data_IF_580145596132
#
_entry.id   IF_580145596132
#
_cell.length_a   1.000
_cell.length_b   1.000
_cell.length_c   1.000
_cell.angle_alpha   90.00
_cell.angle_beta   90.00
_cell.angle_gamma   90.00
#
_symmetry.space_group_name_H-M   'P 1'
#
loop_
_entity.id
_entity.type
_entity.pdbx_description
1 polymer ?
#
# COMPACT_ATOMS: atom_id res chain seq x y z
N UNK A 1 31.47 11.24 -21.54
CA UNK A 1 30.67 11.60 -20.43
C UNK A 1 30.63 10.49 -19.08
N UNK A 2 31.12 11.16 -18.49
CA UNK A 2 30.73 10.49 -16.98
C UNK A 2 30.26 10.74 -16.19
N UNK A 3 29.28 9.62 -15.35
CA UNK A 3 28.45 9.22 -14.30
C UNK A 3 29.29 10.23 -13.06
N UNK A 4 28.23 11.17 -12.65
CA UNK A 4 28.55 11.24 -11.53
C UNK A 4 29.16 11.14 -9.96
N UNK A 5 29.80 11.69 -9.41
CA UNK A 5 30.43 10.49 -8.16
C UNK A 5 29.29 10.58 -6.57
N UNK A 6 28.14 10.65 -6.84
CA UNK A 6 27.39 10.32 -6.19
C UNK A 6 26.92 8.82 -5.38
N UNK A 7 27.23 7.73 -6.54
CA UNK A 7 27.33 6.90 -6.66
C UNK A 7 28.02 6.05 -5.58
N UNK A 8 29.47 6.26 -5.16
CA UNK A 8 30.21 6.01 -3.99
C UNK A 8 29.88 5.77 -2.78
N UNK A 9 28.78 6.70 -2.03
CA UNK A 9 28.47 7.02 -0.95
C UNK A 9 27.66 5.69 -0.38
N UNK A 10 27.33 5.15 -1.04
CA UNK A 10 26.66 3.70 -0.33
C UNK A 10 27.28 2.18 -0.14
N UNK A 11 28.64 2.44 -0.14
CA UNK A 11 29.01 1.12 0.13
C UNK A 11 29.77 0.63 1.08
N UNK A 12 29.98 2.42 2.19
CA UNK A 12 30.90 1.90 3.33
C UNK A 12 29.87 1.85 4.44
N UNK A 13 28.36 1.84 4.51
CA UNK A 13 27.68 1.34 5.74
C UNK A 13 27.76 -0.82 5.64
N UNK A 14 28.90 -0.81 6.68
CA UNK A 14 28.43 -2.36 6.93
C UNK A 14 28.13 -2.20 8.02
N UNK A 15 26.31 -2.64 7.71
CA UNK A 15 25.57 -3.24 8.89
C UNK A 15 26.18 -4.42 9.37
N UNK A 16 25.75 -4.86 10.95
CA UNK A 16 26.41 -5.97 11.27
C UNK A 16 24.93 -6.59 10.60
N UNK A 17 24.98 -8.41 10.91
CA UNK A 17 23.83 -8.63 9.92
C UNK A 17 22.75 -8.69 10.81
N UNK A 18 21.79 -7.43 10.30
CA UNK A 18 20.68 -7.46 10.46
C UNK A 18 20.08 -8.68 10.40
N UNK A 19 19.27 -9.56 10.95
CA UNK A 19 18.14 -10.58 10.31
C UNK A 19 17.53 -10.39 9.03
N UNK A 20 18.05 -10.73 8.14
CA UNK A 20 17.86 -10.39 6.79
C UNK A 20 16.39 -10.33 6.29
N UNK A 21 16.42 -9.07 5.60
CA UNK A 21 15.29 -8.55 5.80
C UNK A 21 14.49 -9.17 4.50
N UNK A 22 13.68 -9.92 4.84
CA UNK A 22 13.04 -10.84 3.47
C UNK A 22 13.04 -10.03 2.07
N UNK A 23 13.81 -10.05 1.13
CA UNK A 23 13.96 -10.07 0.16
C UNK A 23 12.33 -10.09 -0.83
N UNK A 24 12.11 -9.47 -1.87
CA UNK A 24 10.94 -9.26 -2.18
C UNK A 24 11.46 -10.36 -3.94
N UNK A 25 9.76 -10.76 -4.23
CA UNK A 25 9.89 -11.81 -5.55
C UNK A 25 9.08 -11.21 -6.92
N UNK A 26 9.01 -11.02 -7.57
CA UNK A 26 8.01 -10.18 -8.75
C UNK A 26 6.66 -10.74 -8.85
N UNK A 27 5.89 -9.92 -8.85
CA UNK A 27 4.38 -10.65 -8.70
C UNK A 27 4.49 -11.30 -10.26
N UNK A 28 3.97 -12.60 -9.92
CA UNK A 28 3.50 -13.48 -10.95
C UNK A 28 2.22 -13.35 -11.70
N UNK A 29 1.39 -12.40 -11.51
CA UNK A 29 0.08 -12.00 -11.80
C UNK A 29 -0.19 -10.53 -11.76
N UNK A 30 -1.42 -10.03 -12.33
CA UNK A 30 -1.77 -8.61 -12.61
C UNK A 30 -3.22 -8.48 -12.65
N UNK A 31 -3.77 -7.71 -11.79
CA UNK A 31 -5.33 -7.87 -11.96
C UNK A 31 -5.71 -6.59 -12.84
N UNK A 32 -6.38 -6.57 -13.70
CA UNK A 32 -6.93 -4.72 -14.31
C UNK A 32 -8.32 -5.05 -13.70
N UNK A 33 -8.64 -4.07 -12.66
CA UNK A 33 -9.85 -3.23 -12.23
C UNK A 33 -10.77 -2.38 -13.33
N UNK A 34 -11.97 -2.34 -13.58
CA UNK A 34 -12.72 -1.42 -13.86
C UNK A 34 -14.38 -1.45 -13.29
N UNK A 35 -14.28 -0.20 -12.45
CA UNK A 35 -15.26 0.56 -11.74
C UNK A 35 -15.98 1.22 -13.34
N UNK A 36 -17.12 0.85 -13.52
CA UNK A 36 -18.29 1.51 -14.04
C UNK A 36 -18.48 2.70 -13.32
N UNK A 37 -19.35 4.07 -14.18
CA UNK A 37 -19.92 5.32 -13.70
C UNK A 37 -21.04 5.34 -12.62
N UNK A 38 -21.56 3.97 -12.34
CA UNK A 38 -22.73 3.95 -11.45
C UNK A 38 -22.60 4.25 -9.86
N UNK A 39 -21.46 4.50 -9.86
CA UNK A 39 -20.95 4.58 -8.07
C UNK A 39 -20.49 3.35 -7.48
N UNK A 40 -19.89 2.32 -8.05
CA UNK A 40 -19.15 1.51 -7.87
C UNK A 40 -18.11 1.81 -6.94
N UNK A 41 -17.75 1.00 -6.18
CA UNK A 41 -16.59 1.54 -5.24
C UNK A 41 -16.42 -0.06 -4.37
N UNK A 42 -15.01 0.03 -3.37
CA UNK A 42 -14.38 -1.30 -3.08
C UNK A 42 -14.77 -1.43 -1.29
N UNK A 43 -15.01 -1.56 -0.71
CA UNK A 43 -15.24 -1.48 1.15
C UNK A 43 -13.96 -1.61 1.58
N UNK A 44 -13.77 -0.98 2.85
CA UNK A 44 -12.20 -0.68 3.55
C UNK A 44 -11.86 -2.69 3.60
N UNK A 45 -10.46 -2.55 3.81
CA UNK A 45 -10.06 -3.58 3.81
C UNK A 45 -8.07 -3.68 3.65
N UNK A 46 -7.30 -4.53 4.06
CA UNK A 46 -5.87 -4.57 4.28
C UNK A 46 -6.45 -6.11 2.85
N UNK A 47 -4.41 -5.77 2.30
CA UNK A 47 -4.55 -6.46 1.12
C UNK A 47 -3.61 -7.72 1.64
N UNK A 48 -2.96 -7.58 2.53
CA UNK A 48 -2.66 -8.78 3.50
C UNK A 48 -3.36 -8.70 4.92
N UNK A 49 -3.93 -9.24 5.08
CA UNK A 49 -4.58 -8.77 6.46
C UNK A 49 -4.21 -9.86 7.53
N UNK A 50 -2.99 -10.94 7.16
CA UNK A 50 -1.68 -11.44 7.86
C UNK A 50 -2.03 -13.16 8.10
N UNK A 51 -1.16 -13.96 8.40
CA UNK A 51 -1.33 -15.24 8.62
C UNK A 51 -2.34 -16.01 8.50
N UNK A 52 -3.10 -15.26 10.09
CA UNK A 52 -3.93 -16.13 10.56
C UNK A 52 -5.39 -15.99 10.24
N UNK A 53 -5.57 -14.93 9.00
CA UNK A 53 -6.91 -14.74 8.79
C UNK A 53 -7.44 -15.80 7.91
N UNK A 54 -8.88 -16.25 7.80
CA UNK A 54 -9.47 -17.37 7.10
C UNK A 54 -8.89 -17.25 5.42
N UNK A 55 -8.31 -18.38 4.69
CA UNK A 55 -8.49 -18.37 3.57
C UNK A 55 -6.72 -17.74 3.32
N UNK A 56 -6.22 -16.99 4.49
CA UNK A 56 -4.81 -16.28 4.12
C UNK A 56 -3.77 -17.08 3.21
N UNK A 57 -3.43 -18.42 3.52
CA UNK A 57 -2.46 -18.84 2.69
C UNK A 57 -3.22 -19.71 2.04
N UNK A 58 -4.57 -19.89 1.51
CA UNK A 58 -5.07 -21.16 0.33
C UNK A 58 -4.25 -20.61 -0.97
N UNK A 59 -3.79 -21.64 -1.92
CA UNK A 59 -3.55 -21.95 -2.77
C UNK A 59 -1.63 -22.02 -3.00
N UNK A 60 -1.30 -21.75 -4.05
CA UNK A 60 -0.02 -21.93 -4.27
C UNK A 60 0.98 -20.79 -3.89
N UNK A 61 2.08 -20.88 -3.05
CA UNK A 61 3.23 -20.21 -2.65
C UNK A 61 2.88 -18.93 -3.32
N UNK A 62 3.57 -17.68 -3.09
CA UNK A 62 4.03 -16.40 -4.25
C UNK A 62 2.28 -15.93 -4.57
N UNK A 63 1.35 -16.80 -4.46
CA UNK A 63 -0.08 -16.07 -4.92
C UNK A 63 -1.19 -16.03 -4.11
N UNK A 64 -0.39 -16.70 -2.65
CA UNK A 64 -1.50 -16.22 -1.10
C UNK A 64 -1.70 -14.93 -0.83
N UNK A 65 -2.43 -14.52 -0.42
CA UNK A 65 -2.74 -13.45 0.79
C UNK A 65 -1.91 -12.72 1.51
N UNK A 66 -1.53 -14.23 2.49
CA UNK A 66 -0.34 -13.92 3.26
C UNK A 66 0.91 -13.42 2.89
N UNK A 67 1.20 -13.79 1.23
CA UNK A 67 2.75 -13.39 0.93
C UNK A 67 2.49 -12.39 0.63
N UNK A 68 1.38 -11.35 0.02
CA UNK A 68 1.55 -9.52 -0.18
C UNK A 68 2.51 -9.08 0.59
N UNK A 69 3.36 -8.96 -0.03
CA UNK A 69 4.12 -7.56 1.09
C UNK A 69 3.87 -6.05 0.81
N UNK A 70 4.16 -5.69 -0.91
CA UNK A 70 3.83 -4.33 -1.31
C UNK A 70 2.49 -4.65 -2.49
N UNK A 71 1.72 -3.77 -2.04
CA UNK A 71 0.55 -3.11 -3.31
C UNK A 71 0.94 -2.53 -4.19
N UNK A 72 1.05 -2.73 -5.42
CA UNK A 72 1.62 -1.32 -5.95
C UNK A 72 0.25 -1.57 -7.70
N UNK A 73 0.01 0.02 -7.63
CA UNK A 73 -1.50 -0.04 -8.55
C UNK A 73 -0.83 1.17 -9.29
N UNK A 74 -1.28 0.83 -10.71
CA UNK A 74 -0.96 1.84 -11.81
C UNK A 74 -2.42 2.20 -12.48
N UNK A 75 -2.59 3.92 -12.26
CA UNK A 75 -3.53 4.05 -12.54
C UNK A 75 -3.85 4.78 -14.05
N UNK A 76 -4.97 4.58 -14.70
CA UNK A 76 -5.13 4.47 -16.34
C UNK A 76 -6.00 5.57 -16.44
N UNK A 77 -6.40 6.55 -15.85
CA UNK A 77 -7.63 7.24 -16.73
C UNK A 77 -6.73 8.95 -16.51
N UNK A 78 -6.65 9.22 -18.11
CA UNK A 78 -6.06 10.09 -18.13
C UNK A 78 -6.47 11.77 -18.34
N UNK A 79 -7.76 11.36 -17.94
CA UNK A 79 -9.09 12.88 -17.97
C UNK A 79 -9.71 12.70 -16.31
N UNK A 80 -9.17 12.31 -15.20
CA UNK A 80 -9.73 12.47 -14.34
C UNK A 80 -9.93 14.28 -13.60
N UNK A 81 -10.83 13.82 -13.14
CA UNK A 81 -11.15 15.92 -12.71
C UNK A 81 -11.88 15.94 -11.31
N UNK A 82 -12.11 16.79 -10.51
CA UNK A 82 -13.12 17.17 -9.79
C UNK A 82 -14.38 16.90 -9.74
N UNK A 83 -15.07 16.11 -8.77
CA UNK A 83 -16.25 15.51 -8.74
C UNK A 83 -16.54 13.81 -9.42
N UNK A 84 -15.56 13.53 -10.51
CA UNK A 84 -15.11 11.89 -10.60
C UNK A 84 -15.52 10.82 -9.41
N UNK A 85 -14.97 11.16 -8.72
CA UNK A 85 -14.85 10.18 -7.50
C UNK A 85 -13.76 9.82 -7.24
N UNK A 86 -13.96 7.86 -6.97
CA UNK A 86 -13.28 6.87 -7.31
C UNK A 86 -12.07 6.83 -6.15
N UNK A 87 -11.72 7.92 -5.09
CA UNK A 87 -10.40 7.94 -5.05
C UNK A 87 -10.24 6.64 -3.84
N UNK A 88 -8.80 6.40 -3.78
CA UNK A 88 -8.08 5.48 -2.74
C UNK A 88 -7.95 6.20 -1.90
N UNK A 89 -8.88 6.15 -0.96
CA UNK A 89 -8.75 6.07 0.40
C UNK A 89 -7.57 5.27 1.15
N UNK A 90 -6.60 5.70 2.07
CA UNK A 90 -6.04 5.26 2.85
C UNK A 90 -5.92 5.70 3.96
N UNK A 91 -6.30 4.87 5.41
CA UNK A 91 -6.35 5.09 6.58
C UNK A 91 -4.64 5.13 7.62
N UNK A 92 -4.49 6.24 7.98
CA UNK A 92 -3.94 5.75 9.00
C UNK A 92 -3.44 5.21 10.20
N UNK A 93 -2.66 4.58 10.46
CA UNK A 93 -2.87 3.17 11.64
C UNK A 93 -3.33 4.28 12.83
N UNK A 94 -4.46 3.95 13.51
CA UNK A 94 -4.61 4.55 14.83
C UNK A 94 -3.17 4.78 15.80
N UNK A 95 -2.72 5.92 16.27
CA UNK A 95 -1.63 5.80 17.07
C UNK A 95 -1.94 5.63 18.60
N UNK A 96 -2.46 4.16 18.22
CA UNK A 96 -3.13 3.62 19.83
C UNK A 96 -1.76 2.49 20.52
N UNK A 97 -0.62 2.67 19.86
CA UNK A 97 0.54 1.78 20.16
C UNK A 97 2.08 2.41 19.74
N UNK A 98 2.43 3.27 20.58
CA UNK A 98 4.09 3.69 20.60
C UNK A 98 4.29 3.86 21.73
N UNK A 99 4.86 2.02 22.63
CA UNK A 99 5.50 2.56 23.73
C UNK A 99 6.87 3.18 23.76
N UNK A 100 7.42 3.57 23.11
CA UNK A 100 8.34 4.84 23.03
C UNK A 100 8.20 6.15 23.00
N UNK A 101 6.47 6.48 22.79
CA UNK A 101 6.70 7.68 23.08
C UNK A 101 6.13 8.56 24.31
N UNK A 102 7.95 9.53 24.70
CA UNK A 102 7.83 10.16 25.36
C UNK A 102 7.33 11.10 25.60
N UNK A 103 5.96 11.41 26.42
CA UNK A 103 5.45 12.55 26.77
C UNK A 103 5.58 14.26 26.82
N UNK A 104 4.96 14.83 25.66
CA UNK A 104 4.92 16.13 25.95
C UNK A 104 3.91 16.84 25.85
N UNK A 105 3.46 16.71 27.20
CA UNK A 105 1.74 17.36 28.14
C UNK A 105 2.10 18.75 27.20
N UNK A 106 0.91 19.28 26.88
CA UNK A 106 0.55 20.49 27.04
C UNK A 106 -0.59 20.94 25.83
N UNK A 107 -1.76 21.08 27.13
CA UNK A 107 -2.77 21.95 26.81
C UNK A 107 -3.71 21.88 25.92
N UNK A 108 -4.93 21.93 26.07
CA UNK A 108 -6.48 22.24 25.49
C UNK A 108 -7.10 22.10 24.74
N UNK A 109 -8.39 21.29 24.35
CA UNK A 109 -9.50 21.57 24.04
C UNK A 109 -9.66 20.57 22.84
N UNK A 110 -10.68 19.33 23.23
CA UNK A 110 -11.55 18.94 22.43
C UNK A 110 -11.33 18.36 21.08
N UNK A 111 -11.94 16.77 21.49
CA UNK A 111 -12.26 16.05 19.72
C UNK A 111 -10.98 14.59 20.42
N UNK A 112 -12.06 13.64 19.89
CA UNK A 112 -10.98 12.03 20.02
C UNK A 112 -10.28 11.84 18.81
N UNK A 113 -9.10 11.40 18.83
CA UNK A 113 -7.92 11.69 17.39
C UNK A 113 -8.96 10.58 16.98
N UNK A 114 -9.69 11.04 15.62
CA UNK A 114 -9.95 10.50 14.49
C UNK A 114 -8.83 10.05 13.82
N UNK A 115 -8.69 8.65 13.39
CA UNK A 115 -7.69 8.80 12.33
C UNK A 115 -7.70 9.27 11.15
N UNK A 116 -6.80 10.00 11.00
CA UNK A 116 -6.59 10.36 9.39
C UNK A 116 -6.74 9.53 8.83
N UNK A 117 -7.17 10.35 7.28
CA UNK A 117 -6.74 9.50 5.80
C UNK A 117 -6.01 10.32 5.48
N UNK A 118 -5.83 10.14 4.18
CA UNK A 118 -4.85 10.46 2.90
C UNK A 118 -6.10 9.49 1.55
N UNK A 119 -6.85 10.61 0.98
CA UNK A 119 -7.67 10.18 -0.54
C UNK A 119 -6.56 10.25 -1.76
N UNK A 120 -6.48 9.90 -2.45
CA UNK A 120 -5.23 9.26 -3.46
C UNK A 120 -6.46 9.38 -4.74
N UNK A 121 -6.16 10.54 -6.11
CA UNK A 121 -6.78 10.58 -6.62
C UNK A 121 -6.60 9.61 -7.84
N UNK A 122 -6.83 9.02 -8.62
CA UNK A 122 -6.49 7.96 -10.20
C UNK A 122 -5.78 8.66 -11.17
N UNK A 123 -5.48 9.40 -11.01
CA UNK A 123 -4.68 10.45 -11.99
C UNK A 123 -4.39 9.21 -13.05
N UNK A 124 -3.98 9.25 -14.19
CA UNK A 124 -3.44 8.58 -15.23
C UNK A 124 -2.03 8.74 -15.34
N UNK A 125 -1.24 7.33 -14.97
CA UNK A 125 0.05 7.51 -15.09
C UNK A 125 0.69 7.51 -14.06
N UNK A 126 0.06 7.61 -12.64
CA UNK A 126 0.18 7.63 -11.41
C UNK A 126 -0.04 5.94 -10.72
N UNK A 127 1.29 5.98 -10.45
CA UNK A 127 2.22 4.57 -9.96
C UNK A 127 1.91 4.86 -8.10
N UNK A 128 1.01 4.11 -7.65
CA UNK A 128 0.77 4.29 -5.96
C UNK A 128 1.69 2.94 -5.36
N UNK A 129 2.12 2.79 -4.50
CA UNK A 129 3.01 1.57 -3.94
C UNK A 129 2.87 1.93 -2.45
N UNK A 130 2.14 0.25 -1.45
CA UNK A 130 2.15 0.51 -0.31
C UNK A 130 2.28 -0.79 0.32
N UNK A 131 2.76 -1.00 1.26
CA UNK A 131 3.14 -2.27 2.39
C UNK A 131 1.46 -2.89 2.70
N UNK A 132 1.52 -4.16 1.89
CA UNK A 132 0.07 -4.45 1.92
C UNK A 132 -0.66 -4.74 3.49
N UNK A 133 0.55 -4.81 4.40
CA UNK A 133 -0.26 -5.69 5.64
C UNK A 133 -0.04 -4.68 6.49
N UNK A 134 -0.23 -3.18 6.07
CA UNK A 134 -0.19 -1.98 6.91
C UNK A 134 -1.24 -0.68 6.66
N UNK A 135 -1.36 -0.93 5.49
CA UNK A 135 -2.13 0.41 4.96
C UNK A 135 -3.82 -0.26 4.53
N UNK A 136 -4.77 0.07 5.39
CA UNK A 136 -5.82 -0.64 5.56
C UNK A 136 -6.75 0.70 4.26
N UNK A 137 -7.34 0.49 3.35
CA UNK A 137 -8.11 1.06 2.36
C UNK A 137 -9.01 0.73 1.36
N UNK A 138 -9.59 1.64 1.26
CA UNK A 138 -11.07 1.64 0.58
C UNK A 138 -11.21 2.46 -0.95
N UNK A 139 -11.45 2.14 -2.07
CA UNK A 139 -12.07 2.83 -3.39
C UNK A 139 -13.58 3.73 -3.10
N UNK A 140 -13.28 4.40 -3.06
CA UNK A 140 -14.52 5.54 -2.94
C UNK A 140 -15.24 5.65 -4.27
N UNK A 141 -16.80 5.48 -4.28
CA UNK A 141 -17.69 5.67 -5.40
C UNK A 141 -17.11 6.07 -6.28
N UNK A 142 -16.65 5.61 -7.49
CA UNK A 142 -16.42 6.13 -8.64
C UNK A 142 -17.55 6.32 -9.97
N UNK A 143 -18.09 7.98 -10.18
CA UNK A 143 -18.92 8.61 -11.09
C UNK A 143 -18.29 9.04 -12.44
N UNK A 144 -17.09 8.40 -12.76
CA UNK A 144 -16.42 8.21 -14.35
C UNK A 144 -15.98 6.64 -14.04
N UNK A 145 -15.51 6.18 -15.07
CA UNK A 145 -14.75 4.83 -15.58
C UNK A 145 -13.45 5.01 -14.99
N UNK A 146 -13.18 4.38 -13.73
CA UNK A 146 -11.77 4.05 -13.48
C UNK A 146 -11.65 2.61 -13.87
N UNK A 147 -10.05 2.56 -14.22
CA UNK A 147 -9.31 1.87 -14.44
C UNK A 147 -8.18 1.95 -13.60
N UNK A 148 -7.51 0.42 -12.85
CA UNK A 148 -6.22 0.49 -11.85
C UNK A 148 -5.91 -0.96 -12.37
N UNK A 149 -4.58 -0.92 -12.24
CA UNK A 149 -4.03 -2.36 -12.82
C UNK A 149 -2.79 -2.74 -11.54
N UNK A 150 -3.54 -3.36 -11.04
CA UNK A 150 -2.71 -3.95 -9.60
C UNK A 150 -2.20 -5.59 -9.90
N UNK A 151 -0.79 -5.14 -9.18
CA UNK A 151 0.28 -5.87 -8.65
C UNK A 151 0.23 -6.32 -7.06
N UNK A 152 0.46 -7.56 -6.69
CA UNK A 152 1.06 -7.62 -5.33
C UNK A 152 2.40 -8.50 -5.98
N UNK A 153 3.37 -7.91 -5.20
CA UNK A 153 4.64 -8.48 -5.02
C UNK A 153 4.94 -9.13 -3.40
N UNK A 154 5.42 -10.07 -3.91
CA UNK A 154 5.10 -11.56 -2.77
C UNK A 154 6.62 -10.91 -1.98
N UNK A 155 6.61 -11.97 -0.58
CA UNK A 155 7.98 -11.73 -0.14
C UNK A 155 8.73 -13.31 -0.49
N UNK A 156 9.83 -12.83 -1.17
CA UNK A 156 10.44 -13.85 -1.34
C UNK A 156 10.70 -14.81 -0.57
N UNK A 157 10.06 -16.45 -0.95
CA UNK A 157 10.50 -17.24 0.53
C UNK A 157 11.76 -17.44 0.66
N UNK A 158 12.35 -17.48 2.09
CA UNK A 158 13.46 -17.90 2.20
C UNK A 158 13.68 -18.97 2.23
N UNK A 159 14.61 -19.70 1.10
CA UNK A 159 15.07 -21.26 0.99
C UNK A 159 15.65 -21.65 2.32
N UNK A 160 14.70 -22.18 2.75
CA UNK A 160 14.47 -23.35 3.94
C UNK A 160 15.95 -24.20 3.45
#
# INVERSE_FOLDING_TARGET
MAIPAALSALQDANPQPSPQRPALAPPQSLQLAVYDSDGAFYACHLDNPGPDAPGARDGPPGLRVADRAVTAILYLNPAWGPGDGGQLRLWRPSSGNDPGGEGGGGGGGGGGEEGGYLDVEPLGGRLLLFRSADVEHEVRPARARRWALSAWVPWLESCS
#
